data_IF_994534561458
#
_entry.id   IF_994534561458
#
_cell.length_a   1.000
_cell.length_b   1.000
_cell.length_c   1.000
_cell.angle_alpha   90.00
_cell.angle_beta   90.00
_cell.angle_gamma   90.00
#
_symmetry.space_group_name_H-M   'P 1'
#
loop_
_entity.id
_entity.type
_entity.pdbx_description
1 polymer ?
#
# COMPACT_ATOMS: atom_id res chain seq x y z
N UNK A 1 -10.03 23.19 -14.64
CA UNK A 1 -9.16 22.51 -14.47
C UNK A 1 -9.13 21.10 -14.05
N UNK A 2 -8.03 20.10 -14.88
CA UNK A 2 -7.92 18.98 -14.44
C UNK A 2 -7.49 18.62 -13.31
N UNK A 3 -7.70 18.58 -12.09
CA UNK A 3 -7.13 18.42 -10.67
C UNK A 3 -6.20 17.06 -11.14
N UNK A 4 -4.90 17.24 -10.44
CA UNK A 4 -3.75 16.15 -10.81
C UNK A 4 -3.65 15.34 -9.66
N UNK A 5 -4.16 13.83 -9.35
CA UNK A 5 -3.69 13.16 -8.38
C UNK A 5 -3.02 11.87 -9.00
N UNK A 6 -2.36 11.82 -7.86
CA UNK A 6 -1.69 10.71 -8.21
C UNK A 6 -2.41 9.25 -8.06
N UNK A 7 -3.17 8.99 -7.61
CA UNK A 7 -4.54 7.87 -7.77
C UNK A 7 -5.56 8.08 -8.55
N UNK A 8 -4.92 8.83 -9.72
CA UNK A 8 -5.72 8.84 -11.04
C UNK A 8 -5.45 7.34 -12.08
N UNK A 9 -5.79 7.43 -12.98
CA UNK A 9 -5.13 6.31 -14.10
C UNK A 9 -4.15 7.21 -14.70
N UNK A 10 -3.97 8.23 -15.12
CA UNK A 10 -2.47 8.94 -15.53
C UNK A 10 -1.66 8.92 -14.52
N UNK A 11 -1.55 9.09 -13.14
CA UNK A 11 -0.99 9.18 -12.17
C UNK A 11 -0.41 7.67 -11.76
N UNK A 12 -0.73 6.72 -11.79
CA UNK A 12 -0.85 5.81 -11.91
C UNK A 12 -0.33 4.41 -13.01
N UNK A 13 -0.35 5.12 -14.11
CA UNK A 13 0.19 4.97 -15.16
C UNK A 13 1.80 5.49 -15.48
N UNK A 14 2.28 6.49 -14.83
CA UNK A 14 3.44 7.65 -14.69
C UNK A 14 4.38 6.87 -13.97
N UNK A 15 3.79 6.18 -12.71
CA UNK A 15 4.38 5.34 -11.75
C UNK A 15 4.83 3.87 -11.86
N UNK A 16 3.79 3.10 -12.73
CA UNK A 16 4.34 2.05 -13.06
C UNK A 16 5.68 2.00 -14.58
N UNK A 17 5.23 3.19 -15.07
CA UNK A 17 6.32 3.87 -16.42
C UNK A 17 7.68 3.68 -15.19
N UNK A 18 7.67 4.74 -13.99
CA UNK A 18 9.11 4.82 -13.12
C UNK A 18 9.30 3.56 -12.33
N UNK A 19 8.70 2.57 -12.23
CA UNK A 19 8.69 1.97 -11.54
C UNK A 19 9.21 0.51 -12.10
N UNK A 20 8.88 0.27 -13.75
CA UNK A 20 9.11 -0.68 -14.24
C UNK A 20 7.55 -2.08 -13.63
N UNK A 21 6.91 -1.59 -13.44
CA UNK A 21 5.92 -2.42 -13.68
C UNK A 21 4.70 -1.91 -12.61
N UNK A 22 3.43 -2.55 -12.12
CA UNK A 22 2.48 -1.94 -11.64
C UNK A 22 2.11 -1.56 -10.13
N UNK A 23 3.45 -1.31 -9.23
CA UNK A 23 3.62 -1.00 -7.76
C UNK A 23 2.90 0.41 -7.67
N UNK A 24 1.91 0.86 -6.62
CA UNK A 24 1.80 1.80 -6.33
C UNK A 24 2.61 2.26 -4.76
N UNK A 25 3.44 1.36 -4.42
CA UNK A 25 3.96 1.44 -3.43
C UNK A 25 5.67 1.68 -3.69
N UNK A 26 6.39 2.83 -3.00
CA UNK A 26 8.23 2.67 -2.74
C UNK A 26 8.80 1.33 -2.76
N UNK A 27 10.06 1.43 -3.20
CA UNK A 27 10.62 0.16 -2.81
C UNK A 27 10.24 -1.17 -3.94
N UNK A 28 9.30 -0.91 -4.70
CA UNK A 28 8.85 -2.33 -5.67
C UNK A 28 9.16 -3.48 -5.23
N UNK A 29 9.77 -4.56 -5.75
CA UNK A 29 9.82 -5.94 -5.29
C UNK A 29 11.13 -5.88 -3.65
N UNK A 30 12.07 -5.08 -4.13
CA UNK A 30 12.93 -4.99 -2.20
C UNK A 30 11.85 -4.75 -0.78
N UNK A 31 11.26 -4.00 -1.25
CA UNK A 31 9.92 -3.55 -0.48
C UNK A 31 9.34 -4.86 0.06
N UNK A 32 8.65 -5.79 -1.09
CA UNK A 32 8.11 -6.64 -0.66
C UNK A 32 8.73 -8.10 -0.55
N UNK A 33 10.10 -8.20 -0.76
CA UNK A 33 11.05 -9.02 0.00
C UNK A 33 11.12 -8.74 1.74
N UNK A 34 11.09 -7.34 1.91
CA UNK A 34 11.67 -7.46 2.92
C UNK A 34 10.04 -7.39 4.05
N UNK A 35 9.13 -6.89 3.79
CA UNK A 35 7.76 -7.41 4.27
C UNK A 35 7.78 -8.55 4.22
N UNK A 36 7.63 -9.37 3.54
CA UNK A 36 7.38 -11.22 3.10
C UNK A 36 8.23 -11.49 4.39
N UNK A 37 9.37 -11.54 4.41
CA UNK A 37 10.13 -11.51 5.72
C UNK A 37 9.94 -11.25 6.99
N UNK A 38 9.41 -10.52 7.51
CA UNK A 38 8.22 -10.66 8.62
C UNK A 38 7.92 -11.21 8.66
N UNK A 39 7.27 -11.96 7.93
CA UNK A 39 6.23 -13.20 8.18
C UNK A 39 6.52 -14.70 8.10
N UNK A 40 6.23 -14.93 9.39
CA UNK A 40 6.42 -16.56 9.27
C UNK A 40 5.57 -17.80 8.39
N UNK A 41 6.15 -18.22 7.06
CA UNK A 41 5.50 -18.60 5.69
C UNK A 41 4.95 -20.10 6.10
N UNK A 42 5.31 -20.72 7.19
CA UNK A 42 4.55 -21.84 6.97
C UNK A 42 3.02 -22.09 7.65
N UNK A 43 2.68 -22.85 7.11
CA UNK A 43 1.33 -22.93 6.90
C UNK A 43 -0.32 -21.86 6.35
N UNK A 44 1.40 -20.82 4.99
CA UNK A 44 0.06 -19.90 5.05
C UNK A 44 -0.44 -20.38 3.35
N UNK A 45 -1.23 -20.21 3.03
CA UNK A 45 -2.00 -21.11 1.89
C UNK A 45 -2.97 -19.95 0.87
N UNK A 46 -3.49 -19.30 2.01
CA UNK A 46 -4.58 -18.21 1.21
C UNK A 46 -4.01 -17.13 1.80
N UNK A 47 -4.04 -15.64 1.07
CA UNK A 47 -3.42 -14.67 1.05
C UNK A 47 -4.63 -13.04 0.57
N UNK A 48 -4.78 -12.22 1.09
CA UNK A 48 -5.02 -11.31 0.45
C UNK A 48 -4.17 -9.94 0.32
N UNK A 49 -4.10 -9.08 -0.66
CA UNK A 49 -3.99 -8.23 -0.78
C UNK A 49 -4.85 -6.88 -1.00
N UNK A 50 -5.13 -5.79 0.38
CA UNK A 50 -6.55 -4.99 0.27
C UNK A 50 -5.80 -3.49 0.25
N UNK A 51 -6.06 -3.15 -0.87
CA UNK A 51 -5.71 -2.02 -1.67
C UNK A 51 -4.76 -2.73 -2.71
N UNK A 52 -4.90 -3.73 -3.52
CA UNK A 52 -4.06 -4.02 -4.50
C UNK A 52 -3.98 -3.20 -6.24
N UNK A 53 -4.49 -1.92 -6.02
CA UNK A 53 -4.42 -1.22 -7.24
C UNK A 53 -4.16 -2.00 -8.40
N UNK A 54 -3.36 -2.05 -9.27
CA UNK A 54 -3.45 -2.55 -10.38
C UNK A 54 -2.47 -3.79 -10.09
N UNK A 55 -2.25 -4.69 -9.58
CA UNK A 55 -2.53 -6.12 -8.89
C UNK A 55 -0.75 -6.46 -8.88
N UNK A 56 0.51 -5.53 -9.58
CA UNK A 56 1.68 -6.12 -9.19
C UNK A 56 2.23 -6.74 -8.12
N UNK A 57 1.70 -6.30 -6.90
CA UNK A 57 2.22 -6.48 -5.78
C UNK A 57 1.45 -7.77 -5.70
N UNK A 58 0.24 -8.55 -6.12
CA UNK A 58 -0.66 -9.87 -5.78
C UNK A 58 -0.05 -10.63 -6.60
N UNK A 59 0.70 -10.19 -7.71
CA UNK A 59 0.87 -11.10 -8.56
C UNK A 59 2.47 -11.68 -8.42
N UNK A 60 3.28 -10.69 -7.52
CA UNK A 60 4.63 -10.47 -7.36
C UNK A 60 4.91 -11.53 -5.81
N UNK A 61 3.30 -12.14 -4.94
CA UNK A 61 3.07 -13.02 -4.04
C UNK A 61 2.99 -14.34 -4.41
N UNK A 62 1.64 -14.19 -5.80
CA UNK A 62 1.26 -15.33 -6.46
C UNK A 62 2.88 -16.26 -6.67
N UNK A 63 3.72 -15.57 -7.94
CA UNK A 63 4.93 -16.05 -8.08
C UNK A 63 6.15 -16.26 -6.99
N UNK A 64 5.77 -15.45 -6.38
CA UNK A 64 6.74 -16.49 -5.12
C UNK A 64 6.20 -17.73 -4.11
N UNK A 65 5.01 -18.04 -4.79
CA UNK A 65 4.31 -19.43 -4.46
C UNK A 65 3.64 -18.79 -2.49
N UNK A 66 3.15 -17.95 -2.74
CA UNK A 66 2.68 -17.64 -0.89
C UNK A 66 0.99 -18.26 -1.13
N UNK A 67 0.91 -19.25 -2.00
CA UNK A 67 -0.58 -20.01 -2.04
C UNK A 67 -1.94 -18.88 -2.80
N UNK A 68 -2.95 -19.08 -3.10
CA UNK A 68 -3.77 -18.46 -3.81
C UNK A 68 -4.19 -16.83 -3.20
N UNK A 69 -3.83 -15.85 -4.27
CA UNK A 69 -3.92 -14.85 -3.82
C UNK A 69 -4.81 -14.20 -4.36
N UNK A 70 -5.66 -13.04 -3.51
CA UNK A 70 -6.71 -12.89 -3.58
C UNK A 70 -7.15 -11.00 -3.94
N UNK A 71 -6.49 -10.16 -5.03
CA UNK A 71 -6.28 -9.15 -4.50
C UNK A 71 -8.07 -7.82 -4.44
N UNK A 72 -7.63 -7.21 -3.67
CA UNK A 72 -9.35 -6.25 -3.82
C UNK A 72 -8.80 -4.34 -3.19
N UNK A 73 -9.86 -4.20 -4.18
CA UNK A 73 -9.56 -2.52 -4.69
C UNK A 73 -11.07 -1.88 -4.77
N UNK A 74 -11.06 -0.71 -3.89
CA UNK A 74 -12.29 0.20 -4.43
C UNK A 74 -12.33 0.47 -6.09
N UNK A 75 -11.07 0.94 -6.39
CA UNK A 75 -11.10 1.71 -8.22
C UNK A 75 -10.80 0.17 -9.39
N UNK A 76 -12.74 -0.02 -9.67
CA UNK A 76 -12.83 -0.70 -10.29
C UNK A 76 -11.70 -0.52 -12.04
N UNK A 77 -11.36 0.59 -12.32
CA UNK A 77 -10.29 0.38 -13.47
C UNK A 77 -9.18 0.03 -12.99
N UNK A 78 -8.48 -0.03 -11.97
CA UNK A 78 -7.18 -0.60 -11.47
C UNK A 78 -7.32 -2.55 -11.53
N UNK A 79 -8.55 -3.17 -10.97
CA UNK A 79 -9.20 -3.98 -10.64
C UNK A 79 -9.20 -4.50 -12.27
N UNK A 80 -9.92 -3.66 -12.92
CA UNK A 80 -9.98 -4.50 -14.94
C UNK A 80 -8.71 -4.74 -15.33
N UNK A 81 -7.57 -3.48 -15.00
CA UNK A 81 -6.43 -3.85 -15.51
C UNK A 81 -5.61 -4.70 -14.58
N UNK A 82 -5.89 -4.89 -13.41
CA UNK A 82 -5.21 -6.27 -12.62
C UNK A 82 -5.95 -7.59 -13.54
N UNK A 83 -7.02 -7.45 -13.67
CA UNK A 83 -7.44 -9.51 -14.49
C UNK A 83 -7.32 -9.47 -15.43
N UNK A 84 -6.65 -8.51 -16.35
CA UNK A 84 -6.12 -8.32 -17.75
C UNK A 84 -4.89 -8.38 -17.67
N UNK A 85 -3.25 -8.22 -16.77
CA UNK A 85 -2.50 -8.42 -16.85
C UNK A 85 -1.71 -9.38 -16.05
N UNK A 86 -2.74 -9.91 -15.09
CA UNK A 86 -2.44 -10.71 -13.87
C UNK A 86 -3.78 -11.70 -13.82
N UNK A 87 -3.74 -12.40 -15.06
CA UNK A 87 -4.76 -13.34 -15.11
C UNK A 87 -4.77 -14.59 -14.06
N UNK A 88 -3.77 -15.19 -13.28
CA UNK A 88 -3.27 -16.12 -12.20
C UNK A 88 -3.86 -15.97 -11.01
N UNK A 89 -3.38 -14.68 -11.01
CA UNK A 89 -4.61 -14.29 -9.77
C UNK A 89 -5.98 -13.83 -9.59
N UNK A 90 -6.78 -13.97 -8.71
CA UNK A 90 -8.12 -13.63 -8.18
C UNK A 90 -8.06 -12.03 -7.81
N UNK A 91 -8.89 -10.95 -8.08
CA UNK A 91 -9.41 -9.59 -8.12
C UNK A 91 -10.21 -9.33 -8.00
N UNK A 92 -11.31 -8.61 -7.10
CA UNK A 92 -12.64 -7.77 -6.61
C UNK A 92 -12.47 -6.57 -6.74
N UNK A 93 -13.29 -6.12 -7.00
CA UNK A 93 -13.35 -4.26 -6.76
C UNK A 93 -14.34 -4.32 -5.62
N UNK A 94 -13.98 -4.04 -4.55
CA UNK A 94 -14.61 -3.85 -3.32
C UNK A 94 -13.83 -2.64 -2.32
N UNK A 95 -15.11 -2.67 -1.27
CA UNK A 95 -14.52 -1.50 -0.45
C UNK A 95 -14.28 -2.25 0.84
N UNK A 96 -13.35 -1.84 1.42
CA UNK A 96 -12.29 -2.65 2.61
C UNK A 96 -13.51 -2.92 3.79
N UNK A 97 -14.65 -1.60 4.07
CA UNK A 97 -15.95 -1.40 4.73
C UNK A 97 -16.66 -2.25 4.80
N UNK A 98 -16.60 -3.22 3.54
CA UNK A 98 -17.78 -4.51 3.34
C UNK A 98 -16.63 -5.66 2.87
N UNK A 99 -15.79 -5.71 3.26
CA UNK A 99 -14.78 -6.97 3.11
C UNK A 99 -15.90 -8.55 3.15
N UNK A 100 -16.04 -8.49 4.50
CA UNK A 100 -17.01 -9.69 4.88
C UNK A 100 -17.67 -10.11 3.89
N UNK A 101 -18.79 -9.17 3.15
CA UNK A 101 -19.71 -9.63 2.12
C UNK A 101 -19.14 -10.16 0.97
N UNK A 102 -18.16 -10.17 0.76
CA UNK A 102 -17.09 -11.35 -0.33
C UNK A 102 -17.74 -12.57 0.34
N UNK A 103 -17.93 -13.03 1.33
CA UNK A 103 -18.54 -14.48 1.98
C UNK A 103 -16.95 -15.49 1.33
N UNK A 104 -15.72 -15.36 1.20
CA UNK A 104 -14.48 -16.00 0.79
C UNK A 104 -14.26 -16.50 2.18
N UNK A 105 -13.96 -18.02 1.98
CA UNK A 105 -12.48 -18.84 2.63
C UNK A 105 -12.03 -17.82 3.63
N UNK A 106 -11.35 -17.71 4.89
CA UNK A 106 -10.93 -16.99 5.75
C UNK A 106 -9.46 -17.07 5.20
N UNK A 107 -8.79 -16.44 5.31
CA UNK A 107 -6.81 -15.63 4.72
C UNK A 107 -6.15 -16.34 6.16
N UNK A 108 -4.78 -16.54 5.50
CA UNK A 108 -3.70 -16.97 6.61
C UNK A 108 -3.20 -15.73 6.74
N UNK A 109 -2.83 -14.96 5.50
CA UNK A 109 -2.07 -13.43 5.59
C UNK A 109 -3.46 -12.63 5.28
N UNK A 110 -3.59 -11.19 5.34
CA UNK A 110 -3.78 -10.30 4.94
C UNK A 110 -2.93 -9.08 4.71
N UNK A 111 -2.58 -8.57 4.28
CA UNK A 111 -1.29 -7.55 3.73
C UNK A 111 -2.12 -6.24 3.00
N UNK A 112 -1.08 -5.36 3.56
CA UNK A 112 -1.60 -3.79 3.13
C UNK A 112 -0.01 -3.33 2.51
N UNK A 113 0.21 -2.44 1.09
CA UNK A 113 1.23 -1.96 1.21
C UNK A 113 1.06 -0.77 0.48
N UNK A 114 1.28 0.28 1.58
CA UNK A 114 0.95 1.81 1.52
C UNK A 114 -0.77 2.08 0.76
N UNK A 115 -1.42 1.39 1.49
CA UNK A 115 -2.97 2.05 1.12
C UNK A 115 -3.62 1.87 2.66
N UNK A 116 -3.55 1.69 3.66
CA UNK A 116 -3.95 1.62 4.92
C UNK A 116 -4.05 3.44 4.96
N UNK A 117 -3.13 4.27 4.59
CA UNK A 117 -3.08 5.26 5.14
C UNK A 117 -4.25 6.20 4.20
N UNK A 118 -4.77 5.48 3.32
CA UNK A 118 -5.79 6.08 2.63
C UNK A 118 -7.37 5.59 2.69
N UNK A 119 -7.48 4.79 4.09
CA UNK A 119 -8.77 4.30 4.42
C UNK A 119 -9.46 5.50 5.38
N UNK A 120 -10.75 5.73 4.96
CA UNK A 120 -11.39 6.85 5.78
C UNK A 120 -11.85 6.52 7.13
N UNK A 121 -11.87 5.38 7.28
CA UNK A 121 -11.99 4.92 9.04
C UNK A 121 -11.17 3.61 8.75
N UNK A 122 -9.83 3.41 9.23
CA UNK A 122 -9.06 2.68 9.79
C UNK A 122 -9.65 1.34 11.03
N UNK A 123 -10.28 1.82 12.00
CA UNK A 123 -10.57 0.84 12.71
C UNK A 123 -11.71 0.31 12.27
N UNK A 124 -12.72 0.74 11.65
CA UNK A 124 -13.67 -0.56 10.59
C UNK A 124 -13.27 -1.30 9.73
N UNK A 125 -12.21 -1.10 8.77
CA UNK A 125 -11.07 -2.03 7.81
C UNK A 125 -10.47 -2.76 8.39
N UNK A 126 -9.91 -2.29 9.87
CA UNK A 126 -9.12 -3.34 10.56
C UNK A 126 -9.94 -4.40 11.09
N UNK A 127 -11.48 -4.29 11.34
CA UNK A 127 -12.52 -5.69 12.03
C UNK A 127 -12.97 -5.81 10.35
N UNK A 128 -12.93 -5.09 9.92
CA UNK A 128 -13.47 -6.07 8.52
C UNK A 128 -12.48 -7.31 7.70
N UNK A 129 -10.86 -6.39 8.14
CA UNK A 129 -9.86 -7.66 7.40
C UNK A 129 -10.01 -8.90 8.86
N UNK A 130 -10.09 -8.58 10.02
CA UNK A 130 -10.51 -9.22 11.24
C UNK A 130 -11.15 -10.65 11.04
N UNK A 131 -12.74 -9.91 10.60
CA UNK A 131 -13.58 -10.78 10.12
C UNK A 131 -13.65 -12.13 9.01
N UNK A 132 -12.75 -11.43 8.30
CA UNK A 132 -12.07 -12.49 6.68
C UNK A 132 -10.70 -13.26 7.21
N UNK A 133 -10.12 -13.31 7.85
CA UNK A 133 -9.07 -13.97 8.83
C UNK A 133 -8.97 -14.69 9.91
N UNK A 134 -8.65 -16.00 9.12
CA UNK A 134 -8.43 -16.91 10.76
C UNK A 134 -8.01 -16.58 11.89
N UNK A 135 -8.40 -17.43 12.66
CA UNK A 135 -7.62 -17.55 14.35
C UNK A 135 -6.40 -17.50 14.40
N UNK A 136 -5.50 -16.96 14.59
CA UNK A 136 -3.97 -16.88 14.86
C UNK A 136 -3.59 -16.04 13.39
N UNK A 137 -4.29 -16.01 11.95
CA UNK A 137 -3.47 -15.55 11.08
C UNK A 137 -2.95 -14.05 11.02
N UNK A 138 -2.12 -13.83 10.23
CA UNK A 138 -1.29 -12.43 10.31
C UNK A 138 -1.90 -11.43 9.33
N UNK A 139 -1.92 -10.33 9.85
CA UNK A 139 -2.12 -8.93 9.52
C UNK A 139 -0.43 -8.21 8.90
N UNK A 140 -0.30 -8.22 8.17
CA UNK A 140 1.37 -7.56 7.38
C UNK A 140 0.78 -6.10 6.86
N UNK A 141 1.38 -4.84 7.49
CA UNK A 141 0.99 -3.53 7.14
C UNK A 141 2.62 -2.75 6.88
N UNK A 142 2.36 -1.81 5.93
CA UNK A 142 3.76 -1.24 5.16
C UNK A 142 3.04 0.02 4.71
N UNK A 143 3.45 1.19 5.77
CA UNK A 143 2.85 2.05 5.39
C UNK A 143 3.37 3.31 5.92
N UNK A 144 2.82 4.97 5.83
CA UNK A 144 3.18 6.08 6.49
C UNK A 144 3.09 6.20 8.07
N UNK A 145 3.62 6.86 8.86
CA UNK A 145 3.55 7.56 9.83
C UNK A 145 3.54 8.76 10.16
N UNK A 146 2.74 9.36 10.91
CA UNK A 146 2.74 10.70 11.76
C UNK A 146 3.39 10.96 13.32
N UNK A 147 4.28 11.68 13.51
CA UNK A 147 5.25 11.52 14.58
C UNK A 147 3.90 12.07 15.54
N UNK A 148 3.98 11.93 17.03
CA UNK A 148 2.93 12.59 18.19
C UNK A 148 2.79 13.90 17.88
N UNK A 149 1.38 14.35 17.78
CA UNK A 149 1.22 16.16 17.21
C UNK A 149 1.76 17.10 16.16
N UNK A 150 2.58 15.76 15.22
CA UNK A 150 2.54 16.06 13.77
C UNK A 150 1.37 16.07 13.34
N UNK A 151 1.22 17.04 12.09
CA UNK A 151 0.04 16.69 10.83
C UNK A 151 0.71 16.84 9.71
N UNK A 152 -0.22 15.91 8.72
CA UNK A 152 0.24 16.03 7.12
C UNK A 152 0.76 17.01 6.60
N UNK A 153 1.73 17.21 5.87
CA UNK A 153 2.30 18.77 5.49
C UNK A 153 1.17 19.21 4.20
N UNK A 154 1.02 20.70 4.20
CA UNK A 154 -0.43 20.70 3.55
C UNK A 154 0.28 20.34 1.82
N UNK A 155 1.59 20.84 1.80
CA UNK A 155 2.29 20.56 0.28
C UNK A 155 1.72 18.98 -0.15
N UNK A 156 1.31 18.08 0.48
CA UNK A 156 0.87 17.06 -0.08
C UNK A 156 -0.62 16.90 -0.16
N UNK A 157 -1.40 17.71 -0.23
CA UNK A 157 -2.97 17.86 0.20
C UNK A 157 -3.34 16.71 0.58
N UNK A 158 -4.10 16.72 0.15
CA UNK A 158 -5.70 15.24 0.14
C UNK A 158 -4.56 13.70 0.13
N UNK A 159 -3.97 14.04 -0.85
CA UNK A 159 -3.42 12.35 -1.42
C UNK A 159 -2.77 11.42 -0.41
N UNK A 160 -2.21 12.18 0.90
CA UNK A 160 -1.71 11.53 2.00
C UNK A 160 -2.99 11.53 3.02
N UNK A 161 -3.69 10.77 3.34
CA UNK A 161 -4.67 10.84 3.81
C UNK A 161 -4.94 10.51 5.55
N UNK A 162 -4.68 9.13 5.78
CA UNK A 162 -4.49 9.07 7.65
C UNK A 162 -3.53 8.11 7.77
N UNK A 163 -1.49 8.86 7.92
CA UNK A 163 -0.76 8.15 8.26
C UNK A 163 -0.90 7.66 9.87
N UNK A 164 -0.27 6.36 9.73
CA UNK A 164 -0.48 5.66 11.58
C UNK A 164 0.47 6.25 12.40
N UNK A 165 -0.19 6.78 12.89
CA UNK A 165 0.16 7.40 14.80
C UNK A 165 0.25 6.16 15.44
N UNK A 166 1.79 5.85 16.03
CA UNK A 166 2.59 4.40 16.61
C UNK A 166 1.77 4.52 17.64
N UNK A 167 2.67 5.53 18.56
CA UNK A 167 1.66 5.73 19.79
C UNK A 167 0.33 5.04 20.14
N UNK A 168 -0.43 5.35 19.82
CA UNK A 168 -1.79 4.45 19.50
C UNK A 168 -2.08 3.06 19.02
N UNK A 169 -0.62 2.51 18.03
CA UNK A 169 -0.85 1.82 17.18
C UNK A 169 -1.72 0.63 17.84
N UNK A 170 -0.74 0.19 18.62
CA UNK A 170 -0.92 -1.30 19.40
C UNK A 170 -1.98 -1.19 20.29
N UNK A 171 -3.01 0.09 21.04
CA UNK A 171 -4.33 0.04 21.62
C UNK A 171 -5.37 -0.16 20.17
N UNK A 172 -5.23 0.57 18.83
CA UNK A 172 -6.06 0.35 18.05
C UNK A 172 -6.36 -1.09 17.25
N UNK A 173 -5.03 -1.88 17.36
CA UNK A 173 -5.17 -3.14 16.45
C UNK A 173 -5.87 -3.87 17.79
N UNK A 174 -5.44 -3.98 19.45
CA UNK A 174 -6.39 -4.72 19.84
C UNK A 174 -7.22 -4.43 20.42
N UNK A 175 -8.04 -3.17 19.87
CA UNK A 175 -9.73 -3.07 20.18
C UNK A 175 -10.26 -3.56 18.58
N UNK A 176 -9.54 -3.71 17.95
CA UNK A 176 -10.26 -4.26 16.55
C UNK A 176 -9.69 -5.71 15.94
N UNK A 177 -9.31 -6.34 17.17
CA UNK A 177 -9.19 -7.87 17.67
C UNK A 177 -7.84 -8.53 17.05
N UNK A 178 -7.11 -7.19 17.09
CA UNK A 178 -5.76 -7.91 16.53
C UNK A 178 -4.83 -7.39 17.76
N UNK A 179 -3.37 -8.52 17.81
CA UNK A 179 -2.19 -8.47 18.32
C UNK A 179 -1.23 -7.92 17.90
N UNK A 180 -0.67 -7.00 18.44
CA UNK A 180 0.81 -6.63 17.39
C UNK A 180 1.93 -7.27 17.72
N UNK A 181 2.46 -7.78 16.79
CA UNK A 181 3.95 -8.78 17.05
C UNK A 181 5.13 -8.85 16.66
N UNK A 182 5.16 -7.73 15.59
CA UNK A 182 6.38 -7.15 15.50
C UNK A 182 6.35 -5.62 14.96
N UNK A 183 7.17 -4.48 14.73
CA UNK A 183 7.07 -3.33 14.62
C UNK A 183 8.27 -3.03 13.89
N UNK A 184 8.87 -2.68 12.53
CA UNK A 184 10.04 -2.03 12.26
C UNK A 184 9.86 -0.59 12.02
N UNK A 185 10.63 0.54 11.96
CA UNK A 185 10.44 1.82 10.84
C UNK A 185 11.74 1.58 9.76
N UNK A 186 10.64 1.66 8.74
CA UNK A 186 11.44 2.15 7.67
C UNK A 186 11.22 3.15 7.33
N UNK A 187 11.48 4.64 7.75
CA UNK A 187 11.56 5.54 7.46
C UNK A 187 12.97 6.07 6.24
N UNK A 188 13.60 5.33 6.55
CA UNK A 188 15.10 5.22 6.11
C UNK A 188 15.04 4.47 4.88
N UNK A 189 14.69 3.92 4.77
CA UNK A 189 13.86 2.74 3.40
C UNK A 189 13.30 3.79 2.33
N UNK A 190 12.29 4.10 3.07
CA UNK A 190 10.80 4.77 2.46
C UNK A 190 11.76 6.28 1.70
N UNK A 191 12.62 6.97 2.76
CA UNK A 191 13.55 8.07 2.38
C UNK A 191 14.57 7.77 0.83
N UNK A 192 15.00 6.92 1.05
CA UNK A 192 16.07 6.03 0.17
C UNK A 192 15.21 5.79 -1.42
N UNK A 193 14.25 5.16 -1.29
CA UNK A 193 13.31 4.49 -2.24
C UNK A 193 12.64 5.83 -2.83
N UNK A 194 12.08 6.88 -2.66
CA UNK A 194 11.36 8.10 -2.95
C UNK A 194 12.63 9.09 -3.48
N UNK A 195 13.62 8.61 -2.93
CA UNK A 195 15.12 9.28 -3.67
C UNK A 195 15.12 8.56 -5.11
N UNK A 196 15.46 7.11 -5.12
CA UNK A 196 15.15 6.67 -6.21
C UNK A 196 14.49 6.93 -7.42
N UNK A 197 13.04 7.28 -7.18
CA UNK A 197 12.02 7.36 -8.00
C UNK A 197 11.73 8.70 -8.57
N UNK A 198 12.30 9.54 -7.48
CA UNK A 198 12.82 11.02 -8.31
C UNK A 198 13.91 10.87 -9.67
N UNK A 199 14.72 10.10 -8.99
CA UNK A 199 16.06 10.30 -10.00
C UNK A 199 15.37 9.49 -11.07
N UNK A 200 14.29 8.17 -10.71
CA UNK A 200 13.87 7.89 -12.09
C UNK A 200 12.95 8.27 -13.17
N UNK A 201 12.51 9.46 -12.36
CA UNK A 201 11.22 10.69 -13.11
C UNK A 201 12.28 11.14 -14.04
N UNK A 202 13.69 11.37 -13.63
CA UNK A 202 14.00 12.81 -14.41
C UNK A 202 14.53 11.64 -15.35
N UNK A 203 15.36 10.61 -15.36
CA UNK A 203 16.05 9.55 -16.27
C UNK A 203 14.70 9.85 -17.27
N UNK A 204 13.67 9.46 -17.21
CA UNK A 204 12.24 9.16 -17.77
C UNK A 204 11.46 10.41 -18.14
N UNK A 205 11.86 11.39 -18.44
CA UNK A 205 11.05 12.74 -18.34
C UNK A 205 10.52 12.77 -19.58
N UNK A 206 11.28 12.24 -20.87
CA UNK A 206 11.01 12.72 -22.14
C UNK A 206 9.51 11.71 -22.89
N UNK A 207 9.60 10.60 -21.90
CA UNK A 207 8.56 9.71 -22.06
C UNK A 207 7.73 9.69 -20.93
N UNK A 208 7.82 10.31 -19.91
CA UNK A 208 6.33 10.64 -19.31
C UNK A 208 6.38 12.14 -19.82
N UNK A 209 6.36 12.89 -20.36
CA UNK A 209 6.18 14.03 -21.12
C UNK A 209 5.26 13.94 -21.99
N UNK A 210 5.72 13.00 -23.19
CA UNK A 210 5.18 11.90 -24.44
C UNK A 210 3.55 11.04 -23.87
N UNK A 211 3.73 10.50 -22.89
CA UNK A 211 2.96 10.00 -22.00
C UNK A 211 1.34 10.60 -21.44
N UNK A 212 1.72 11.90 -20.93
CA UNK A 212 0.84 12.69 -20.15
C UNK A 212 1.02 14.07 -20.26
N UNK A 213 2.03 14.79 -20.40
CA UNK A 213 2.47 15.73 -20.78
C UNK A 213 3.35 16.82 -19.80
N UNK A 214 3.53 17.70 -19.90
CA UNK A 214 4.75 18.34 -19.28
C UNK A 214 4.02 18.96 -17.89
N UNK A 215 2.89 19.46 -17.33
CA UNK A 215 1.90 19.78 -16.74
C UNK A 215 2.10 17.97 -15.59
N UNK A 216 1.87 17.32 -16.25
CA UNK A 216 1.95 15.79 -15.39
C UNK A 216 3.45 15.71 -14.65
N UNK A 217 4.20 15.86 -15.51
CA UNK A 217 5.80 15.61 -15.45
C UNK A 217 6.06 16.93 -14.12
N UNK A 218 6.09 17.63 -14.24
CA UNK A 218 6.19 19.18 -13.48
C UNK A 218 5.56 19.11 -11.94
N UNK A 219 3.58 17.87 -11.82
CA UNK A 219 3.15 17.55 -10.96
C UNK A 219 3.60 16.49 -10.00
N UNK A 220 4.28 15.86 -10.68
CA UNK A 220 4.92 14.31 -10.13
C UNK A 220 6.58 14.93 -9.30
N UNK A 221 7.25 15.51 -9.89
CA UNK A 221 8.05 15.75 -9.57
C UNK A 221 7.99 16.95 -8.08
N UNK A 222 7.06 17.71 -8.49
CA UNK A 222 6.63 18.73 -7.13
C UNK A 222 6.42 18.05 -6.15
N UNK A 223 5.02 17.08 -6.20
CA UNK A 223 4.48 16.21 -5.18
C UNK A 223 5.19 15.18 -4.89
N UNK A 224 6.08 14.66 -5.37
CA UNK A 224 7.00 13.11 -4.82
C UNK A 224 8.25 14.27 -4.07
N UNK A 225 8.85 15.29 -4.57
CA UNK A 225 9.44 16.30 -3.94
C UNK A 225 9.23 16.45 -2.64
N UNK A 226 8.18 17.17 -2.74
CA UNK A 226 7.34 17.15 -0.81
C UNK A 226 7.18 16.16 -0.60
N UNK A 227 6.67 14.98 -0.78
CA UNK A 227 6.60 13.64 0.44
C UNK A 227 8.27 13.30 0.39
N UNK A 228 8.88 13.27 -0.52
CA UNK A 228 10.61 12.73 -0.22
C UNK A 228 10.97 14.09 1.25
N UNK A 229 10.86 15.33 1.25
CA UNK A 229 11.51 15.94 1.85
C UNK A 229 10.86 16.08 3.57
N UNK A 230 9.35 15.58 3.05
CA UNK A 230 8.90 15.48 4.29
C UNK A 230 9.13 13.72 5.25
N UNK A 231 9.85 13.23 4.58
CA UNK A 231 10.50 11.92 5.20
C UNK A 231 12.16 12.53 5.48
N UNK A 232 12.69 13.09 4.77
CA UNK A 232 13.88 13.69 5.57
C UNK A 232 14.06 14.44 6.70
N UNK A 233 12.74 15.63 6.81
CA UNK A 233 12.29 16.37 7.95
C UNK A 233 11.79 15.67 8.97
N UNK A 234 11.37 14.33 8.87
CA UNK A 234 10.86 13.34 9.99
C UNK A 234 9.63 14.28 10.15
N UNK A 235 8.77 14.75 9.32
CA UNK A 235 7.77 15.12 9.62
C UNK A 235 6.29 13.93 9.37
N UNK A 236 6.67 13.12 8.21
CA UNK A 236 6.17 11.84 7.71
C UNK A 236 7.48 10.71 8.36
N UNK A 237 6.98 9.47 8.61
CA UNK A 237 7.75 8.31 8.60
C UNK A 237 7.19 7.17 7.74
N UNK A 238 7.87 6.13 7.49
CA UNK A 238 7.58 4.60 7.16
C UNK A 238 7.72 3.73 8.66
N UNK A 239 6.90 2.94 8.32
CA UNK A 239 6.66 1.11 9.50
C UNK A 239 6.23 0.27 8.06
N UNK A 240 6.80 -0.94 9.12
CA UNK A 240 6.35 -2.11 8.71
C UNK A 240 5.80 -3.14 9.75
N UNK A 241 4.67 -3.28 9.97
CA UNK A 241 4.60 -4.02 11.07
C UNK A 241 3.42 -5.84 10.72
N UNK A 242 3.62 -6.39 11.82
CA UNK A 242 2.48 -7.11 11.96
C UNK A 242 2.02 -7.43 12.63
N UNK A 243 0.56 -8.12 13.07
CA UNK A 243 -0.06 -8.37 13.77
C UNK A 243 -1.23 -9.70 13.70
N UNK A 244 -1.71 -10.27 14.57
CA UNK A 244 -2.02 -11.76 14.92
C UNK A 244 -3.71 -11.52 15.05
N UNK A 245 -4.54 -12.15 14.53
CA UNK A 245 -5.80 -12.29 14.61
C UNK A 245 -5.87 -12.97 15.60
N UNK A 246 -6.54 -12.32 16.72
CA UNK A 246 -7.41 -13.03 18.48
C UNK A 246 -8.64 -14.17 17.83
N UNK A 247 -8.22 -15.05 18.63
CA UNK A 247 -9.48 -16.12 18.45
C UNK A 247 -10.58 -15.47 19.12
#
# INVERSE_FOLDING_TARGET
MTEFRMNSPEGKAILALARDGDYAHPGEEEALRLAAGLVDRAGIQRIMDVGCGRGGTADWFGRQGWGEVIGVDLDATSIEHARRQYPSQTFFVQDVSQLATLHLAPFDLIYLITSFYAFPDQPLALHQMHQVCRPGGTLLIVDYTLRAGQTVPSELGDEIGQPIVLDALADTLAECGWSLSQQEDWTARFTGWYAALLYRFNLRRHVIIELAGIEWFDFVMQWYGALHQALLDQRLGGVAFTAKASG
#
